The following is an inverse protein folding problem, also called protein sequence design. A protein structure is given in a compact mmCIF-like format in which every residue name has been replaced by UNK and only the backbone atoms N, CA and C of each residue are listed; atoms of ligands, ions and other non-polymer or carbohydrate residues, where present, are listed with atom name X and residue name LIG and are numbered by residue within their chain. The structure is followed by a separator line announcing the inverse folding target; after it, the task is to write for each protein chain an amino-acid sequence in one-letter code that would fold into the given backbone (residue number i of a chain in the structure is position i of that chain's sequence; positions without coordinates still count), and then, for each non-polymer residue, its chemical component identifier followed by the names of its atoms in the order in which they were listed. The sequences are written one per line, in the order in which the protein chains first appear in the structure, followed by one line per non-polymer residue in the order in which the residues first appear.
data_IF_896564470312
#
_entry.id   IF_896564470312
#
_cell.length_a   1.000
_cell.length_b   1.000
_cell.length_c   1.000
_cell.angle_alpha   90.00
_cell.angle_beta   90.00
_cell.angle_gamma   90.00
#
_symmetry.space_group_name_H-M   'P 1'
#
loop_
_entity.id
_entity.type
_entity.pdbx_description
1 polymer ?
#
# COMPACT_ATOMS: atom_id res chain seq x y z
N UNK A 1 -4.10 32.89 2.09
CA UNK A 1 -3.55 31.72 1.69
C UNK A 1 -2.06 30.80 2.12
N UNK A 2 -2.48 29.99 2.08
CA UNK A 2 -1.66 28.74 2.95
C UNK A 2 -0.75 27.43 1.91
N UNK A 3 0.16 27.95 1.96
CA UNK A 3 0.72 27.38 0.58
C UNK A 3 0.88 26.11 1.43
N UNK A 4 0.60 24.90 0.13
CA UNK A 4 -0.25 23.36 0.41
C UNK A 4 1.42 22.52 0.25
N UNK A 5 2.21 23.19 0.53
CA UNK A 5 3.68 22.55 -0.14
C UNK A 5 4.55 21.84 0.84
N UNK A 6 3.77 21.19 1.80
CA UNK A 6 4.32 20.07 2.86
C UNK A 6 4.66 18.63 2.36
N UNK A 7 5.76 18.85 2.89
CA UNK A 7 6.65 17.22 2.31
C UNK A 7 5.83 15.67 1.82
N UNK A 8 6.18 15.59 0.77
CA UNK A 8 5.20 13.93 0.24
C UNK A 8 5.54 13.28 1.48
N UNK A 9 4.52 12.42 1.69
CA UNK A 9 4.30 11.72 3.07
C UNK A 9 5.12 10.74 3.01
N UNK A 10 5.60 9.47 3.71
CA UNK A 10 6.30 8.60 3.90
C UNK A 10 5.34 7.42 3.32
N UNK A 11 3.93 7.46 3.46
CA UNK A 11 2.73 6.78 2.67
C UNK A 11 3.25 6.59 1.39
N UNK A 12 3.30 8.07 0.56
CA UNK A 12 3.37 8.20 -1.11
C UNK A 12 4.57 7.33 -1.35
N UNK A 13 5.55 7.64 -0.35
CA UNK A 13 7.09 6.40 -0.75
C UNK A 13 7.01 4.70 -0.62
N UNK A 14 6.24 4.49 -0.22
CA UNK A 14 5.66 3.12 0.27
C UNK A 14 4.99 2.21 -0.66
N UNK A 15 4.21 3.27 -1.35
CA UNK A 15 2.90 3.10 -2.41
C UNK A 15 3.57 3.04 -3.91
N UNK A 16 4.51 4.02 -3.76
CA UNK A 16 5.57 3.83 -5.08
C UNK A 16 6.60 2.72 -5.40
N UNK A 17 6.71 2.31 -4.18
CA UNK A 17 7.56 0.99 -4.03
C UNK A 17 7.00 -0.10 -4.20
N UNK A 18 5.59 -0.85 -3.36
CA UNK A 18 4.64 -1.55 -3.79
C UNK A 18 4.03 -1.67 -5.18
N UNK A 19 3.86 -0.44 -6.10
CA UNK A 19 3.58 -0.48 -7.07
C UNK A 19 4.64 -0.79 -8.27
N UNK A 20 5.52 -0.42 -7.74
CA UNK A 20 6.94 -0.78 -8.74
C UNK A 20 6.73 -1.83 -9.08
N UNK A 21 7.57 -2.57 -7.82
CA UNK A 21 7.34 -3.94 -7.53
C UNK A 21 6.88 -4.83 -8.10
N UNK A 22 5.40 -4.80 -8.06
CA UNK A 22 4.22 -5.40 -8.23
C UNK A 22 3.92 -5.52 -10.02
N UNK A 23 4.30 -4.25 -10.38
CA UNK A 23 3.99 -3.90 -12.02
C UNK A 23 5.49 -5.23 -12.26
N UNK A 24 6.48 -4.76 -11.98
CA UNK A 24 7.63 -5.59 -12.36
C UNK A 24 7.65 -6.91 -12.23
N UNK A 25 6.86 -7.31 -11.35
CA UNK A 25 7.05 -9.03 -10.57
C UNK A 25 8.51 -9.06 -9.81
N UNK A 26 9.85 -8.99 -10.59
CA UNK A 26 11.03 -9.11 -9.74
C UNK A 26 11.55 -8.03 -10.33
N UNK A 27 12.46 -7.23 -9.35
CA UNK A 27 13.46 -5.83 -9.81
C UNK A 27 14.36 -5.65 -9.05
N UNK A 28 15.33 -5.70 -9.49
CA UNK A 28 16.71 -5.08 -8.72
C UNK A 28 17.21 -4.18 -7.62
N UNK A 29 17.50 -4.20 -7.09
CA UNK A 29 17.47 -2.63 -6.48
C UNK A 29 18.10 -1.59 -6.61
N UNK A 30 19.03 -1.78 -8.07
CA UNK A 30 19.62 -0.86 -8.95
C UNK A 30 18.73 -0.29 -9.69
N UNK A 31 17.91 -1.26 -10.04
CA UNK A 31 16.17 -0.90 -11.55
C UNK A 31 15.73 -0.03 -10.46
N UNK A 32 15.16 -0.68 -9.78
CA UNK A 32 14.32 0.20 -8.14
C UNK A 32 14.61 1.54 -8.39
N UNK A 33 16.16 1.48 -7.73
CA UNK A 33 16.47 3.13 -7.88
C UNK A 33 16.78 4.24 -8.99
N UNK A 34 16.73 3.31 -9.82
CA UNK A 34 17.01 4.06 -11.34
C UNK A 34 15.22 4.89 -11.86
N UNK A 35 14.37 3.64 -11.58
CA UNK A 35 13.26 4.31 -11.60
C UNK A 35 12.64 5.53 -10.80
N UNK A 36 13.27 4.99 -9.62
CA UNK A 36 12.80 5.97 -8.19
C UNK A 36 13.45 7.40 -8.79
N UNK A 37 14.66 7.44 -9.19
CA UNK A 37 14.97 8.71 -9.65
C UNK A 37 14.69 9.63 -10.90
N UNK A 38 13.44 8.98 -11.56
CA UNK A 38 12.94 9.54 -12.66
C UNK A 38 11.47 10.28 -12.33
N UNK A 39 11.34 9.41 -11.33
CA UNK A 39 9.93 10.00 -10.42
C UNK A 39 10.52 11.18 -9.71
N UNK A 40 8.82 12.38 -10.03
CA UNK A 40 9.43 13.72 -8.88
C UNK A 40 9.05 13.16 -7.00
N UNK A 41 9.02 12.00 -7.07
CA UNK A 41 9.14 11.81 -5.56
C UNK A 41 10.21 11.48 -5.29
N UNK A 42 11.41 11.29 -5.74
CA UNK A 42 12.41 11.71 -4.99
C UNK A 42 13.13 12.29 -5.15
N UNK A 43 12.66 13.19 -5.47
CA UNK A 43 13.27 14.78 -5.46
C UNK A 43 15.14 14.91 -6.17
N UNK A 44 15.08 13.76 -6.96
CA UNK A 44 16.82 13.99 -7.49
C UNK A 44 17.48 12.98 -6.69
N UNK A 45 17.11 12.74 -5.60
CA UNK A 45 17.53 12.00 -4.12
C UNK A 45 17.44 10.39 -4.68
N UNK A 46 18.35 9.54 -4.01
CA UNK A 46 18.56 8.01 -4.56
C UNK A 46 17.82 7.70 -3.16
N UNK A 47 17.11 6.05 -2.77
CA UNK A 47 17.07 5.29 -2.07
C UNK A 47 18.33 4.77 -1.46
N UNK A 48 18.49 4.90 0.21
CA UNK A 48 19.94 4.34 0.62
C UNK A 48 19.55 2.78 0.59
N UNK A 49 19.93 2.07 0.80
CA UNK A 49 19.97 0.59 0.66
C UNK A 49 19.17 0.22 2.18
N UNK A 50 20.03 0.89 3.14
CA UNK A 50 18.96 0.63 4.36
C UNK A 50 17.78 1.25 4.37
N UNK A 51 17.67 2.48 3.83
CA UNK A 51 16.66 3.20 4.08
C UNK A 51 15.20 2.22 3.43
N UNK A 52 15.89 2.18 2.29
CA UNK A 52 14.76 0.72 1.44
C UNK A 52 14.60 -0.65 2.31
N UNK A 53 15.72 -0.87 2.84
CA UNK A 53 15.25 -2.24 4.00
C UNK A 53 14.21 -2.00 5.17
N UNK A 54 14.45 -0.66 5.39
CA UNK A 54 13.57 -0.30 6.68
C UNK A 54 12.07 -0.38 6.58
N UNK A 55 12.16 0.51 4.87
CA UNK A 55 10.63 0.65 4.17
C UNK A 55 10.13 -1.16 3.87
N UNK A 56 10.98 -1.89 3.45
CA UNK A 56 9.90 -3.47 3.75
C UNK A 56 9.35 -3.82 4.73
N UNK A 57 9.98 -3.36 6.16
CA UNK A 57 9.50 -3.72 7.52
C UNK A 57 8.68 -3.18 7.29
N UNK A 58 8.53 -1.50 7.60
CA UNK A 58 7.29 -0.82 7.36
C UNK A 58 6.34 -1.01 6.53
N UNK A 59 6.63 -1.64 5.26
CA UNK A 59 5.70 -2.17 4.08
C UNK A 59 4.99 -3.45 5.03
N UNK A 60 5.46 -4.52 5.31
CA UNK A 60 4.90 -5.76 6.28
C UNK A 60 4.24 -5.00 7.08
N UNK A 61 4.67 -3.93 7.98
CA UNK A 61 4.14 -4.32 9.82
C UNK A 61 2.73 -3.13 9.13
N UNK A 62 2.69 -2.59 8.70
CA UNK A 62 1.21 -1.12 8.08
C UNK A 62 0.36 -2.20 7.32
N UNK A 63 0.75 -3.02 6.35
CA UNK A 63 0.11 -3.05 4.93
C UNK A 63 0.12 -4.76 5.02
N UNK A 64 0.83 -5.48 5.85
CA UNK A 64 0.59 -7.29 5.39
C UNK A 64 1.49 -7.61 3.56
N UNK A 65 2.62 -6.22 3.52
CA UNK A 65 3.18 -6.72 2.07
C UNK A 65 4.28 -7.51 2.22
N UNK A 66 4.92 -8.84 2.35
CA UNK A 66 5.84 -9.17 2.32
C UNK A 66 6.95 -8.68 0.62
N UNK A 67 7.67 -8.02 1.08
CA UNK A 67 8.70 -7.42 -0.04
C UNK A 67 9.96 -8.52 -0.05
N UNK A 68 9.81 -9.79 -0.36
CA UNK A 68 10.78 -10.90 -0.57
C UNK A 68 12.38 -9.96 -1.51
N UNK A 69 13.52 -10.70 -0.96
CA UNK A 69 14.55 -10.79 -2.04
C UNK A 69 14.84 -12.25 -2.47
N UNK A 70 15.50 -12.58 -3.73
CA UNK A 70 15.66 -13.88 -4.08
C UNK A 70 16.67 -14.42 -3.19
N UNK A 71 18.10 -13.66 -2.82
CA UNK A 71 18.48 -14.27 -2.00
C UNK A 71 19.75 -14.79 -2.51
N UNK A 72 19.66 -15.27 -3.61
CA UNK A 72 20.22 -15.79 -4.70
C UNK A 72 20.24 -15.30 -6.22
N UNK A 73 21.23 -15.75 -7.13
CA UNK A 73 21.05 -15.38 -8.47
C UNK A 73 21.26 -13.81 -8.49
N UNK A 74 20.18 -13.15 -9.15
CA UNK A 74 20.05 -11.65 -9.68
C UNK A 74 19.72 -10.75 -8.47
N UNK A 75 19.30 -11.57 -7.25
CA UNK A 75 19.40 -10.72 -6.23
C UNK A 75 17.90 -9.66 -6.15
N UNK A 76 16.97 -10.17 -7.09
CA UNK A 76 15.87 -9.46 -7.42
C UNK A 76 14.85 -9.26 -6.24
N UNK A 77 14.16 -8.08 -5.95
CA UNK A 77 13.06 -7.84 -5.31
C UNK A 77 11.70 -8.12 -5.28
N UNK A 78 10.59 -8.94 -4.98
CA UNK A 78 9.33 -9.54 -5.40
C UNK A 78 8.62 -9.03 -4.51
N UNK A 79 7.03 -9.12 -4.57
CA UNK A 79 5.80 -9.37 -3.62
C UNK A 79 5.91 -10.72 -3.33
N UNK A 80 5.85 -11.67 -2.06
CA UNK A 80 5.67 -12.85 -1.71
C UNK A 80 4.53 -13.48 -2.18
N UNK A 81 3.58 -12.47 -1.52
CA UNK A 81 1.99 -12.51 -1.17
C UNK A 81 1.08 -12.22 -2.23
N UNK A 82 1.69 -12.28 -3.69
CA UNK A 82 1.05 -11.25 -4.71
C UNK A 82 -0.52 -11.71 -4.98
N UNK A 83 -0.86 -12.98 -4.49
CA UNK A 83 -2.25 -13.40 -4.90
C UNK A 83 -2.70 -12.89 -3.94
N UNK A 84 -2.90 -12.56 -3.01
CA UNK A 84 -3.72 -11.67 -2.13
C UNK A 84 -3.96 -10.30 -2.22
N UNK A 85 -3.37 -9.53 -3.19
CA UNK A 85 -3.26 -8.57 -4.22
C UNK A 85 -4.12 -8.90 -5.00
N UNK A 86 -3.73 -9.31 -5.89
CA UNK A 86 -4.38 -9.81 -7.42
C UNK A 86 -5.72 -10.05 -7.45
N UNK A 87 -6.17 -10.83 -6.20
CA UNK A 87 -7.67 -10.90 -5.94
C UNK A 87 -8.38 -9.58 -6.12
N UNK A 88 -8.05 -8.43 -5.54
CA UNK A 88 -9.27 -7.79 -4.93
C UNK A 88 -8.42 -6.34 -5.74
N UNK A 89 -6.93 -6.38 -6.72
CA UNK A 89 -7.02 -5.19 -7.30
C UNK A 89 -6.02 -4.51 -6.63
N UNK A 90 -4.71 -3.97 -6.79
CA UNK A 90 -4.01 -2.85 -6.07
C UNK A 90 -4.17 -2.12 -5.35
N UNK A 91 -4.88 -1.06 -6.31
CA UNK A 91 -5.98 0.27 -6.06
C UNK A 91 -6.70 -0.21 -4.54
N UNK A 92 -7.47 -1.03 -4.72
CA UNK A 92 -9.00 -1.36 -4.30
C UNK A 92 -8.00 -1.77 -2.49
N UNK A 93 -7.12 -2.55 -2.47
CA UNK A 93 -6.11 -2.97 -2.04
C UNK A 93 -5.06 -1.92 -0.85
N UNK A 94 -4.79 -0.81 -1.53
CA UNK A 94 -4.88 0.39 -0.89
C UNK A 94 -5.17 1.11 0.09
N UNK A 95 -6.79 1.23 -0.64
CA UNK A 95 -7.83 1.89 -0.48
C UNK A 95 -8.33 1.42 0.83
N UNK A 96 -8.32 -0.23 0.63
CA UNK A 96 -9.03 -0.85 2.56
C UNK A 96 -7.84 -1.08 3.25
N UNK A 97 -6.56 -1.14 3.15
CA UNK A 97 -5.80 -1.08 4.13
C UNK A 97 -5.29 0.05 4.73
N UNK A 98 -5.33 1.21 3.98
CA UNK A 98 -5.29 2.83 4.65
C UNK A 98 -6.90 3.00 5.46
N UNK A 99 -7.93 2.40 4.55
CA UNK A 99 -9.11 2.57 5.74
C UNK A 99 -9.25 1.56 7.14
N UNK A 100 -8.84 0.38 6.88
CA UNK A 100 -8.29 -0.19 8.02
C UNK A 100 -7.49 0.18 8.87
N UNK A 101 -6.16 0.59 8.22
CA UNK A 101 -4.87 1.09 9.07
C UNK A 101 -5.60 2.70 9.77
N UNK A 102 -6.55 3.39 9.38
CA UNK A 102 -6.91 4.46 10.25
C UNK A 102 -8.10 4.03 11.18
N UNK A 103 -8.86 3.24 10.41
CA UNK A 103 -9.49 2.55 12.05
C UNK A 103 -9.13 2.28 12.96
N UNK A 104 -7.96 1.38 12.86
CA UNK A 104 -7.28 0.29 14.23
C UNK A 104 -6.75 1.66 15.08
N UNK A 105 -5.81 2.93 13.87
CA UNK A 105 -5.32 3.68 14.77
C UNK A 105 -5.80 4.49 15.40
N UNK A 106 -7.50 4.69 15.51
CA UNK A 106 -8.35 5.26 15.65
C UNK A 106 -8.97 4.31 17.09
N UNK A 107 -8.54 3.23 17.12
CA UNK A 107 -9.36 2.26 18.34
C UNK A 107 -8.56 1.53 19.01
N UNK A 108 -7.54 1.74 19.08
CA UNK A 108 -5.82 1.50 19.94
C UNK A 108 -6.60 0.55 21.00
N UNK A 109 -7.10 0.74 21.88
CA UNK A 109 -7.63 0.50 22.98
C UNK A 109 -8.38 -1.09 22.77
N UNK A 110 -8.41 -1.73 21.78
CA UNK A 110 -9.59 -2.56 20.82
C UNK A 110 -9.16 -3.56 20.42
N UNK A 111 -7.65 -3.41 19.30
CA UNK A 111 -7.42 -3.84 18.10
C UNK A 111 -7.16 -5.25 18.77
N UNK A 112 -7.27 -5.98 19.52
CA UNK A 112 -6.76 -7.53 19.64
C UNK A 112 -8.25 -7.81 19.77
N UNK A 113 -9.92 -7.23 19.75
CA UNK A 113 -10.56 -7.86 19.57
C UNK A 113 -11.49 -7.96 18.12
N UNK A 114 -10.63 -7.04 16.90
CA UNK A 114 -11.18 -6.65 15.66
C UNK A 114 -11.16 -8.34 15.03
N UNK A 115 -11.53 -8.79 14.39
CA UNK A 115 -11.37 -9.97 13.01
C UNK A 115 -11.83 -9.20 11.89
N UNK A 116 -10.94 -9.08 11.00
CA UNK A 116 -10.84 -8.72 9.98
C UNK A 116 -11.33 -9.71 8.85
N UNK A 117 -12.57 -10.05 8.10
CA UNK A 117 -12.74 -10.55 7.66
C UNK A 117 -13.10 -9.70 5.92
N UNK A 118 -12.63 -10.41 4.77
CA UNK A 118 -12.44 -10.15 3.82
C UNK A 118 -14.01 -9.57 3.65
N UNK A 119 -14.42 -8.76 3.60
CA UNK A 119 -16.10 -8.31 3.20
C UNK A 119 -15.97 -8.33 1.81
N UNK A 120 -16.33 -8.76 0.40
CA UNK A 120 -16.49 -8.39 -1.01
C UNK A 120 -17.56 -7.59 -1.04
N UNK A 121 -18.75 -7.49 0.02
CA UNK A 121 -20.22 -6.88 0.24
C UNK A 121 -20.34 -5.25 -0.08
N UNK A 122 -19.15 -5.30 0.69
CA UNK A 122 -18.51 -3.82 1.14
C UNK A 122 -18.30 -2.94 -0.03
N UNK A 123 -17.29 -3.29 -0.65
CA UNK A 123 -17.56 -2.50 -2.27
C UNK A 123 -18.62 -2.82 -3.08
N UNK A 124 -19.48 -4.24 -3.06
CA UNK A 124 -20.21 -4.23 -4.21
C UNK A 124 -21.75 -3.68 -3.81
N UNK A 125 -22.01 -3.64 -2.34
CA UNK A 125 -23.52 -3.20 -2.22
C UNK A 125 -23.77 -2.25 -1.15
N UNK A 126 -22.08 -1.64 -0.49
CA UNK A 126 -22.45 -0.78 0.86
C UNK A 126 -22.43 0.60 -0.19
N UNK A 127 -21.82 0.54 -1.23
CA UNK A 127 -22.16 2.17 -1.56
C UNK A 127 -23.77 2.26 -2.20
N UNK A 128 -24.32 1.40 -2.73
CA UNK A 128 -25.74 1.61 -3.72
C UNK A 128 -26.35 1.43 -1.48
N UNK A 129 -26.29 0.98 -1.15
CA UNK A 129 -27.14 0.94 0.16
C UNK A 129 -26.95 2.43 0.65
N UNK A 130 -25.96 3.30 0.76
CA UNK A 130 -25.74 4.09 0.91
C UNK A 130 -26.34 5.66 0.49
N UNK A 131 -26.25 5.36 -0.88
CA UNK A 131 -26.96 6.18 -1.75
C UNK A 131 -28.60 6.08 -1.73
N UNK A 132 -29.31 4.64 -1.72
CA UNK A 132 -30.39 5.27 -1.26
C UNK A 132 -30.83 5.16 -0.06
N UNK A 133 -29.95 4.95 1.38
CA UNK A 133 -30.31 6.03 2.48
C UNK A 133 -30.38 7.40 1.91
N UNK A 134 -29.47 7.97 1.86
CA UNK A 134 -28.92 9.23 1.20
C UNK A 134 -29.84 10.00 0.49
N UNK A 135 -30.96 9.36 0.03
CA UNK A 135 -31.96 9.66 -1.20
C UNK A 135 -33.27 8.89 -0.69
N UNK A 136 -33.33 8.51 0.41
CA UNK A 136 -34.74 7.87 1.38
C UNK A 136 -35.47 7.13 0.64
N UNK A 137 -34.68 6.11 -0.50
CA UNK A 137 -35.09 5.19 -1.15
C UNK A 137 -35.15 3.92 -1.03
N UNK A 138 -35.52 3.27 -1.33
CA UNK A 138 -35.32 1.47 -0.72
C UNK A 138 -34.83 1.23 -2.36
N UNK A 139 -34.19 -0.11 -2.00
CA UNK A 139 -33.54 -0.48 -3.03
C UNK A 139 -34.24 -1.64 -3.71
#
# INVERSE_FOLDING_TARGET
MINNDRGQSLITKYVWVIETIYRRRKISFKELNELWLRDDISRGVDIPKRTFDNWRYVIWDMFGINIANEGHGEYRYYIENEEDISKNGLRSWLYNTFCVSNALANSQSIKDRIILEYVPSGQDYLQPIIEAMKENRVL
#
